data_IF_884535632014
#
_entry.id   IF_884535632014
#
_cell.length_a   1.000
_cell.length_b   1.000
_cell.length_c   1.000
_cell.angle_alpha   90.00
_cell.angle_beta   90.00
_cell.angle_gamma   90.00
#
_symmetry.space_group_name_H-M   'P 1'
#
loop_
_entity.id
_entity.type
_entity.pdbx_description
1 polymer ?
#
# COMPACT_ATOMS: atom_id res chain seq x y z
N UNK A 1 4.63 3.91 -17.10
CA UNK A 1 3.09 3.93 -16.03
C UNK A 1 2.74 2.66 -16.60
N UNK A 2 2.27 2.00 -16.01
CA UNK A 2 1.38 0.78 -16.58
C UNK A 2 -0.02 1.42 -16.94
N UNK A 3 -0.62 1.25 -17.94
CA UNK A 3 -2.11 1.13 -18.70
C UNK A 3 -2.71 0.55 -17.18
N UNK A 4 -4.16 1.45 -17.31
CA UNK A 4 -5.32 0.74 -15.93
C UNK A 4 -5.94 -1.01 -16.70
N UNK A 5 -5.57 -1.06 -17.78
CA UNK A 5 -6.62 -2.29 -18.43
C UNK A 5 -4.39 -2.66 -19.40
N UNK A 6 -4.72 -3.68 -18.48
CA UNK A 6 -3.33 -4.88 -19.47
C UNK A 6 -3.68 -6.15 -19.48
N UNK A 7 -3.01 -6.71 -20.56
CA UNK A 7 -3.23 -8.08 -20.70
C UNK A 7 -2.78 -9.15 -19.22
N UNK A 8 -1.59 -8.85 -18.26
CA UNK A 8 -1.62 -9.13 -17.27
C UNK A 8 -2.49 -9.07 -16.10
N UNK A 9 -3.76 -8.15 -16.37
CA UNK A 9 -5.00 -8.45 -15.43
C UNK A 9 -5.66 -9.46 -16.25
N UNK A 10 -5.89 -10.40 -16.90
CA UNK A 10 -6.81 -10.34 -17.85
C UNK A 10 -7.72 -9.92 -19.17
N UNK A 11 -8.16 -10.42 -20.00
CA UNK A 11 -8.48 -9.46 -21.73
C UNK A 11 -9.94 -8.90 -20.63
N UNK A 12 -9.62 -7.19 -21.06
CA UNK A 12 -10.51 -6.57 -20.39
C UNK A 12 -10.94 -6.71 -19.51
N UNK A 13 -9.97 -7.13 -18.45
CA UNK A 13 -10.28 -6.39 -16.70
C UNK A 13 -9.09 -5.26 -16.00
N UNK A 14 -9.80 -4.69 -15.63
CA UNK A 14 -9.38 -3.34 -15.03
C UNK A 14 -8.46 -3.63 -13.57
N UNK A 15 -7.13 -3.25 -13.73
CA UNK A 15 -6.29 -3.66 -12.49
C UNK A 15 -6.81 -3.76 -11.12
N UNK A 16 -8.06 -2.73 -11.24
CA UNK A 16 -8.84 -3.17 -9.47
C UNK A 16 -10.07 -4.44 -9.71
N UNK A 17 -9.99 -4.76 -10.86
CA UNK A 17 -11.00 -6.04 -10.74
C UNK A 17 -9.90 -7.60 -10.53
N UNK A 18 -9.06 -7.14 -11.01
CA UNK A 18 -7.69 -8.29 -10.63
C UNK A 18 -7.16 -8.34 -9.74
N UNK A 19 -6.97 -7.06 -9.10
CA UNK A 19 -6.49 -6.99 -7.69
C UNK A 19 -7.57 -7.82 -6.65
N UNK A 20 -8.93 -7.65 -6.92
CA UNK A 20 -9.61 -8.00 -5.98
C UNK A 20 -9.99 -9.79 -6.38
N UNK A 21 -9.88 -10.01 -7.47
CA UNK A 21 -9.56 -11.51 -7.48
C UNK A 21 -8.33 -12.25 -6.76
N UNK A 22 -7.09 -11.76 -6.96
CA UNK A 22 -5.89 -12.20 -6.14
C UNK A 22 -5.88 -12.16 -4.74
N UNK A 23 -6.56 -10.95 -4.18
CA UNK A 23 -6.53 -10.93 -2.83
C UNK A 23 -7.07 -11.89 -2.10
N UNK A 24 -8.54 -12.65 -2.72
CA UNK A 24 -9.43 -13.91 -2.24
C UNK A 24 -8.13 -14.58 -1.37
N UNK A 25 -6.90 -15.25 -2.02
CA UNK A 25 -5.73 -15.77 -1.39
C UNK A 25 -4.92 -15.09 -0.33
N UNK A 26 -4.40 -15.46 0.21
CA UNK A 26 -3.26 -15.12 1.34
C UNK A 26 -1.84 -14.69 0.16
N UNK A 27 -1.71 -15.84 -0.23
CA UNK A 27 -0.79 -15.38 -1.55
C UNK A 27 -0.99 -14.37 -2.25
N UNK A 28 -1.84 -14.86 -2.78
CA UNK A 28 -2.33 -13.27 -4.01
C UNK A 28 -1.83 -12.12 -3.71
N UNK A 29 -2.46 -11.67 -2.35
CA UNK A 29 -2.33 -10.23 -1.58
C UNK A 29 -0.46 -9.57 -1.57
N UNK A 30 -0.05 -10.69 -1.30
CA UNK A 30 1.65 -10.52 -1.62
C UNK A 30 2.19 -10.34 -3.08
N UNK A 31 1.59 -11.01 -3.94
CA UNK A 31 1.85 -10.92 -5.52
C UNK A 31 1.59 -9.36 -5.75
N UNK A 32 0.37 -8.99 -5.26
CA UNK A 32 -0.01 -7.34 -5.75
C UNK A 32 0.83 -6.48 -5.49
N UNK A 33 1.88 -6.59 -4.37
CA UNK A 33 2.41 -5.84 -3.64
C UNK A 33 3.87 -5.53 -4.67
N UNK A 34 4.11 -4.51 -5.04
CA UNK A 34 5.28 -3.85 -5.68
C UNK A 34 6.51 -4.21 -5.16
N UNK A 35 7.42 -5.11 -5.67
CA UNK A 35 8.74 -5.93 -5.33
C UNK A 35 9.83 -4.77 -5.12
N UNK A 36 9.86 -3.94 -5.88
CA UNK A 36 10.65 -2.80 -6.19
C UNK A 36 10.27 -1.48 -5.19
N UNK A 37 9.45 -1.62 -4.30
CA UNK A 37 8.70 -0.49 -3.16
C UNK A 37 9.02 -1.11 -1.81
N UNK A 38 10.22 -2.41 -1.71
CA UNK A 38 10.56 -2.88 -0.43
C UNK A 38 9.66 -3.85 0.28
N UNK A 39 8.35 -4.49 -0.49
CA UNK A 39 7.78 -5.31 -0.30
C UNK A 39 8.71 -6.39 0.57
N UNK A 40 9.93 -6.86 0.56
CA UNK A 40 10.75 -7.85 1.26
C UNK A 40 10.90 -7.47 2.72
N UNK A 41 10.55 -6.17 2.53
CA UNK A 41 10.60 -5.49 4.51
C UNK A 41 9.48 -5.94 5.18
N UNK A 42 9.13 -6.28 6.13
CA UNK A 42 8.13 -6.21 6.84
C UNK A 42 7.25 -5.37 7.28
N UNK A 43 8.06 -4.46 7.87
CA UNK A 43 6.98 -3.36 8.05
C UNK A 43 6.64 -2.83 6.85
N UNK A 44 7.55 -2.43 5.79
CA UNK A 44 6.83 -2.01 4.82
C UNK A 44 5.57 -2.34 3.64
N UNK A 45 5.79 -3.96 4.12
CA UNK A 45 4.74 -4.44 3.30
C UNK A 45 3.64 -4.42 4.53
N UNK A 46 3.73 -4.51 5.78
CA UNK A 46 2.34 -3.88 6.22
C UNK A 46 1.75 -3.13 5.94
N UNK A 47 3.11 -1.44 5.83
CA UNK A 47 2.58 -0.41 5.52
C UNK A 47 1.34 -0.58 4.27
N UNK A 48 2.40 -0.99 3.33
CA UNK A 48 1.30 -1.08 1.62
C UNK A 48 0.49 -2.05 1.56
N UNK A 49 -0.30 -3.11 2.87
CA UNK A 49 -1.32 -3.70 2.66
C UNK A 49 -2.21 -3.24 3.70
N UNK A 50 -1.95 -2.10 4.61
CA UNK A 50 -2.96 -1.23 4.73
C UNK A 50 -3.59 -0.09 3.49
N UNK A 51 -2.56 0.15 3.38
CA UNK A 51 -2.65 1.47 1.93
C UNK A 51 -3.27 0.46 0.94
N UNK A 52 -3.54 -0.46 0.72
CA UNK A 52 -3.96 -1.02 -0.45
C UNK A 52 -5.34 -1.35 0.04
N UNK A 53 -6.01 -1.65 1.56
CA UNK A 53 -7.37 -1.87 2.04
C UNK A 53 -8.08 -0.49 1.71
N UNK A 54 -7.25 0.74 1.97
CA UNK A 54 -7.80 1.89 2.03
C UNK A 54 -8.55 2.20 0.32
N UNK A 55 -7.13 2.05 -0.59
CA UNK A 55 -7.91 1.46 -1.78
C UNK A 55 -9.07 1.63 -2.55
N UNK A 56 -8.61 -0.35 -1.66
CA UNK A 56 -10.36 -1.00 -2.25
C UNK A 56 -11.11 -0.48 -1.68
N UNK A 57 -11.41 0.20 -0.77
CA UNK A 57 -12.24 1.32 -0.59
C UNK A 57 -13.20 2.27 -1.46
N UNK A 58 -11.99 2.84 -1.81
CA UNK A 58 -11.70 4.29 -2.60
C UNK A 58 -12.45 4.00 -3.97
N UNK A 59 -12.32 2.36 -3.84
CA UNK A 59 -12.47 1.85 -5.43
C UNK A 59 -13.85 1.20 -5.53
N UNK A 60 -14.66 0.79 -4.20
CA UNK A 60 -15.83 0.17 -4.29
C UNK A 60 -16.67 0.43 -5.40
N UNK A 61 -17.66 -0.62 -5.76
CA UNK A 61 -18.27 -0.32 -7.30
C UNK A 61 -19.87 0.37 -6.78
N UNK A 62 -20.18 -0.05 -5.31
CA UNK A 62 -21.29 1.46 -5.09
C UNK A 62 -20.79 2.92 -4.54
N UNK A 63 -20.83 3.64 -5.18
CA UNK A 63 -20.14 5.37 -4.51
C UNK A 63 -20.77 5.61 -3.39
N UNK A 64 -21.84 5.08 -3.13
CA UNK A 64 -22.31 5.43 -1.42
C UNK A 64 -20.99 5.13 -0.39
N UNK A 65 -20.67 3.76 -0.99
CA UNK A 65 -19.94 3.23 -0.03
C UNK A 65 -18.04 3.98 0.30
N UNK A 66 -17.77 4.88 -0.57
CA UNK A 66 -17.21 5.24 -0.88
C UNK A 66 -16.22 6.45 0.39
N UNK A 67 -15.52 6.02 1.01
CA UNK A 67 -14.78 6.99 2.25
C UNK A 67 -14.98 8.60 1.39
N UNK A 68 -15.61 9.20 2.31
CA UNK A 68 -15.17 10.44 2.15
C UNK A 68 -13.51 11.21 1.76
N UNK A 69 -13.15 11.92 1.17
CA UNK A 69 -11.55 12.52 1.22
C UNK A 69 -11.00 12.96 2.52
N UNK A 70 -11.99 13.47 3.36
CA UNK A 70 -11.20 13.63 4.52
C UNK A 70 -10.82 12.41 5.62
N UNK A 71 -12.07 11.43 5.25
CA UNK A 71 -11.89 9.94 5.79
C UNK A 71 -10.75 9.24 5.53
N UNK A 72 -10.40 9.25 4.17
CA UNK A 72 -9.39 8.60 3.30
C UNK A 72 -7.73 9.48 3.31
N UNK A 73 -7.74 10.32 4.16
CA UNK A 73 -7.23 10.91 4.84
C UNK A 73 -6.49 10.64 6.12
N UNK A 74 -7.65 10.74 7.02
CA UNK A 74 -7.31 9.90 8.37
C UNK A 74 -7.02 8.80 8.41
N UNK A 75 -7.73 7.40 7.11
CA UNK A 75 -7.09 6.81 7.47
C UNK A 75 -5.67 6.08 7.02
N UNK A 76 -5.08 7.40 6.21
CA UNK A 76 -3.74 6.86 5.28
C UNK A 76 -3.08 7.51 6.47
N UNK A 77 -3.30 9.01 7.61
CA UNK A 77 -2.49 8.93 8.60
C UNK A 77 -2.13 7.61 9.61
N UNK A 78 -3.07 7.58 9.52
CA UNK A 78 -3.39 6.08 10.67
C UNK A 78 -2.58 4.89 10.16
N UNK A 79 -2.58 4.81 8.25
CA UNK A 79 -1.43 3.86 8.26
C UNK A 79 0.03 4.56 8.08
N UNK A 80 0.31 5.04 8.50
CA UNK A 80 1.81 6.15 8.70
C UNK A 80 2.40 5.41 9.28
N UNK A 81 3.54 4.76 9.81
CA UNK A 81 4.36 3.98 11.07
C UNK A 81 4.64 5.16 11.48
N UNK A 82 4.59 4.72 13.16
CA UNK A 82 5.17 5.35 13.91
C UNK A 82 6.92 4.99 14.02
N UNK A 83 7.47 5.80 12.86
CA UNK A 83 8.89 5.43 12.74
C UNK A 83 9.56 6.69 13.60
N UNK A 84 10.22 6.44 14.70
CA UNK A 84 10.45 7.02 15.30
C UNK A 84 11.79 7.89 14.24
N UNK A 85 11.41 9.19 13.99
CA UNK A 85 12.43 9.79 13.60
C UNK A 85 13.79 9.34 14.35
N UNK A 86 14.81 9.06 13.54
CA UNK A 86 16.08 8.77 14.12
C UNK A 86 16.43 10.49 14.49
N UNK A 87 16.75 10.78 15.19
CA UNK A 87 16.93 12.20 15.25
C UNK A 87 18.47 12.38 15.33
N UNK A 88 18.80 12.74 14.20
CA UNK A 88 20.46 12.88 13.55
C UNK A 88 21.27 13.68 14.76
N UNK A 89 20.37 13.78 15.43
CA UNK A 89 21.12 14.27 16.69
C UNK A 89 22.00 13.69 17.30
N UNK A 90 22.15 11.91 17.85
CA UNK A 90 23.07 11.15 18.13
C UNK A 90 24.00 10.40 17.05
N UNK A 91 23.95 10.81 16.30
CA UNK A 91 25.36 10.22 15.24
C UNK A 91 26.78 11.03 15.80
N UNK A 92 26.74 12.51 16.08
CA UNK A 92 27.90 13.29 16.43
C UNK A 92 29.08 12.68 17.52
N UNK A 93 29.17 11.46 17.94
CA UNK A 93 29.92 11.44 19.20
C UNK A 93 30.72 9.89 18.78
N UNK A 94 31.36 9.72 17.78
CA UNK A 94 32.31 8.70 17.39
C UNK A 94 33.30 9.06 16.56
N UNK A 95 33.81 10.35 16.93
CA UNK A 95 35.27 10.58 16.28
C UNK A 95 36.45 11.36 17.79
N UNK A 96 37.19 10.08 18.59
CA UNK A 96 38.32 10.60 19.21
C UNK A 96 38.30 10.04 20.28
N UNK A 97 39.39 8.64 20.01
CA UNK A 97 40.70 8.65 20.69
C UNK A 97 41.16 7.46 19.80
#
# INVERSE_FOLDING_TARGET
GRRSVDAEYGDGNSIVDWVRNKIQTKEGVVEVLDKDAGADCGSVREEMLLVLRVALLCTTRCPADRPSMRDVVSMLQEAKPKRKAVNTSDLHGIDSH
#
